data_IF_571618613332
#
_entry.id   IF_571618613332
#
_cell.length_a   1.000
_cell.length_b   1.000
_cell.length_c   1.000
_cell.angle_alpha   90.00
_cell.angle_beta   90.00
_cell.angle_gamma   90.00
#
_symmetry.space_group_name_H-M   'P 1'
#
loop_
_entity.id
_entity.type
_entity.pdbx_description
1 polymer ?
#
# COMPACT_ATOMS: atom_id res chain seq x y z
N UNK A 1 -48.33 19.29 -15.54
CA UNK A 1 -46.81 20.30 -15.62
C UNK A 1 -46.67 19.84 -13.95
N UNK A 2 -46.69 19.09 -13.57
CA UNK A 2 -46.14 18.38 -11.84
C UNK A 2 -44.70 17.91 -12.04
N UNK A 3 -45.01 16.57 -13.80
CA UNK A 3 -43.60 15.92 -13.83
C UNK A 3 -42.41 16.93 -13.87
N UNK A 4 -42.31 17.74 -14.50
CA UNK A 4 -40.67 18.64 -14.86
C UNK A 4 -40.54 19.36 -13.77
N UNK A 5 -41.43 19.95 -12.64
CA UNK A 5 -40.52 20.12 -11.74
C UNK A 5 -39.83 19.31 -10.62
N UNK A 6 -40.39 18.23 -10.94
CA UNK A 6 -39.37 16.94 -9.89
C UNK A 6 -37.90 16.65 -10.50
N UNK A 7 -37.89 16.19 -11.78
CA UNK A 7 -36.85 16.35 -12.89
C UNK A 7 -36.30 17.27 -12.39
N UNK A 8 -36.19 18.77 -12.62
CA UNK A 8 -35.30 19.68 -12.54
C UNK A 8 -34.97 19.46 -10.77
N UNK A 9 -35.66 19.53 -10.00
CA UNK A 9 -35.01 19.53 -8.50
C UNK A 9 -34.27 18.05 -8.67
N UNK A 10 -34.60 16.51 -8.91
CA UNK A 10 -33.36 15.86 -9.12
C UNK A 10 -32.57 16.27 -9.47
N UNK A 11 -32.68 16.38 -10.86
CA UNK A 11 -31.27 16.85 -11.36
C UNK A 11 -30.25 18.01 -10.45
N UNK A 12 -30.92 18.91 -9.77
CA UNK A 12 -30.59 20.40 -8.74
C UNK A 12 -30.04 19.35 -7.85
N UNK A 13 -30.47 18.18 -6.97
CA UNK A 13 -29.71 17.59 -6.17
C UNK A 13 -28.80 16.47 -6.52
N UNK A 14 -29.13 16.00 -7.52
CA UNK A 14 -27.65 15.27 -7.89
C UNK A 14 -26.36 15.83 -8.28
N UNK A 15 -26.52 17.58 -8.94
CA UNK A 15 -25.62 18.28 -8.92
C UNK A 15 -25.54 18.65 -7.77
N UNK A 16 -25.96 19.07 -6.60
CA UNK A 16 -25.53 19.72 -5.20
C UNK A 16 -24.46 18.09 -4.84
N UNK A 17 -25.10 16.90 -5.02
CA UNK A 17 -24.22 15.86 -4.00
C UNK A 17 -22.73 15.42 -5.50
N UNK A 18 -22.59 15.94 -6.69
CA UNK A 18 -21.71 15.71 -7.49
C UNK A 18 -20.93 17.15 -7.08
N UNK A 19 -21.37 18.66 -6.62
CA UNK A 19 -20.12 19.41 -6.23
C UNK A 19 -19.78 19.29 -4.63
N UNK A 20 -20.80 18.55 -4.03
CA UNK A 20 -20.08 18.35 -2.31
C UNK A 20 -19.04 16.86 -2.90
N UNK A 21 -19.16 16.23 -3.16
CA UNK A 21 -17.92 15.46 -3.83
C UNK A 21 -16.86 16.04 -4.36
N UNK A 22 -17.11 17.17 -5.09
CA UNK A 22 -15.66 17.67 -5.83
C UNK A 22 -15.12 18.52 -4.85
N UNK A 23 -15.87 19.28 -3.79
CA UNK A 23 -15.08 20.15 -3.01
C UNK A 23 -14.20 19.47 -1.77
N UNK A 24 -14.90 18.02 -1.42
CA UNK A 24 -14.21 16.58 -0.75
C UNK A 24 -12.69 16.36 -1.11
N UNK A 25 -13.03 16.43 -2.52
CA UNK A 25 -11.55 15.95 -2.98
C UNK A 25 -10.43 17.25 -3.30
N UNK A 26 -11.02 17.99 -3.70
CA UNK A 26 -10.71 19.61 -3.98
C UNK A 26 -9.85 19.28 -2.21
N UNK A 27 -10.17 19.03 -1.19
CA UNK A 27 -9.46 19.51 0.32
C UNK A 27 -8.97 18.21 0.09
N UNK A 28 -9.15 17.43 -0.10
CA UNK A 28 -7.82 16.00 0.38
C UNK A 28 -6.88 16.38 -0.55
N UNK A 29 -6.85 16.73 -2.00
CA UNK A 29 -5.63 17.18 -3.05
C UNK A 29 -5.29 18.41 -1.97
N UNK A 30 -5.57 19.26 -1.61
CA UNK A 30 -5.20 20.28 -0.81
C UNK A 30 -4.11 20.03 -0.19
N UNK A 31 -4.38 19.15 1.17
CA UNK A 31 -3.82 18.39 2.47
C UNK A 31 -2.68 17.46 1.53
N UNK A 32 -2.92 16.55 0.32
CA UNK A 32 -2.10 15.91 0.10
C UNK A 32 -0.79 17.04 -0.76
N UNK A 33 -0.90 18.08 -0.73
CA UNK A 33 -0.12 18.53 -1.73
C UNK A 33 0.63 19.38 -1.04
N UNK A 34 0.36 19.32 0.70
CA UNK A 34 1.21 20.08 1.98
C UNK A 34 1.76 19.08 1.92
N UNK A 35 2.09 17.84 1.95
CA UNK A 35 3.25 17.14 2.41
C UNK A 35 4.51 17.15 2.04
N UNK A 36 5.35 17.35 3.14
CA UNK A 36 6.66 17.59 2.77
C UNK A 36 7.69 16.25 1.87
N UNK A 37 7.76 16.64 0.78
CA UNK A 37 8.79 15.68 0.45
C UNK A 37 10.06 15.70 0.42
N UNK A 38 10.63 14.93 0.60
CA UNK A 38 12.44 14.38 0.81
C UNK A 38 12.58 14.15 -0.67
N UNK A 39 13.95 14.16 -1.15
CA UNK A 39 14.62 14.18 -2.13
C UNK A 39 14.78 12.28 -2.23
N UNK A 40 14.41 12.06 -3.70
CA UNK A 40 14.22 11.08 -3.88
C UNK A 40 15.38 10.32 -4.06
N UNK A 41 16.47 10.78 -4.31
CA UNK A 41 18.62 10.53 -3.01
C UNK A 41 18.74 10.37 -1.99
N UNK A 42 17.81 10.90 -1.49
CA UNK A 42 17.99 10.80 0.15
C UNK A 42 16.89 9.42 0.54
N UNK A 43 16.02 9.41 -0.02
CA UNK A 43 15.07 8.13 0.33
C UNK A 43 15.88 6.58 -0.34
N UNK A 44 16.17 7.04 -1.53
CA UNK A 44 16.91 6.04 -1.67
C UNK A 44 17.93 4.88 -0.89
N UNK A 45 19.04 5.81 -0.55
CA UNK A 45 20.22 5.68 0.48
C UNK A 45 19.59 5.45 1.31
N UNK A 46 18.07 5.68 2.39
CA UNK A 46 17.81 5.41 3.20
C UNK A 46 17.18 3.78 2.95
N UNK A 47 16.83 3.47 1.86
CA UNK A 47 16.19 2.24 1.65
C UNK A 47 17.54 1.15 1.49
N UNK A 48 18.60 1.51 0.83
CA UNK A 48 19.23 1.02 0.65
C UNK A 48 20.50 0.47 1.74
N UNK A 49 20.16 1.56 2.96
CA UNK A 49 21.53 1.08 3.78
C UNK A 49 20.42 0.19 5.14
N UNK A 50 19.03 0.62 4.73
CA UNK A 50 17.81 0.37 5.24
C UNK A 50 18.16 -1.79 4.89
N UNK A 51 18.48 -2.09 3.93
CA UNK A 51 18.59 -3.35 3.60
C UNK A 51 19.65 -3.95 3.58
N UNK A 52 20.87 -3.51 3.34
CA UNK A 52 21.96 -3.65 4.05
C UNK A 52 22.14 -4.29 5.39
N UNK A 53 21.80 -3.24 6.31
CA UNK A 53 21.55 -3.64 7.96
C UNK A 53 21.22 -4.41 8.26
N UNK A 54 19.83 -5.28 7.42
CA UNK A 54 19.27 -6.29 7.40
C UNK A 54 19.41 -8.09 6.85
N UNK A 55 20.50 -7.45 6.07
CA UNK A 55 20.45 -8.54 4.95
C UNK A 55 21.09 -9.68 5.50
N UNK A 56 22.19 -9.93 6.58
CA UNK A 56 22.40 -11.00 7.33
C UNK A 56 21.07 -11.82 8.28
N UNK A 57 19.77 -10.92 8.37
CA UNK A 57 18.99 -11.71 9.29
C UNK A 57 17.96 -12.20 8.21
N UNK A 58 17.62 -11.53 6.86
CA UNK A 58 17.00 -12.42 5.40
C UNK A 58 17.70 -13.36 5.06
N UNK A 59 16.76 -14.72 5.72
CA UNK A 59 17.58 -16.02 5.26
C UNK A 59 17.16 -16.05 4.07
N UNK A 60 16.46 -15.50 3.12
CA UNK A 60 16.12 -16.05 1.84
C UNK A 60 17.14 -14.95 0.74
N UNK A 61 18.01 -13.94 1.65
CA UNK A 61 19.11 -13.57 0.61
C UNK A 61 20.50 -14.34 1.51
N UNK A 62 20.64 -13.98 2.58
CA UNK A 62 21.74 -14.84 3.37
C UNK A 62 22.04 -16.54 3.25
N UNK A 63 20.65 -17.12 3.11
CA UNK A 63 20.89 -18.40 2.52
C UNK A 63 20.31 -19.12 4.54
N UNK A 64 19.80 -20.41 4.28
CA UNK A 64 19.71 -21.44 5.80
C UNK A 64 21.10 -21.71 6.33
N UNK A 65 21.39 -21.45 7.33
CA UNK A 65 22.43 -22.65 7.77
C UNK A 65 21.25 -24.12 8.08
N UNK A 66 22.27 -24.72 8.17
CA UNK A 66 21.69 -26.70 7.65
C UNK A 66 20.76 -26.99 8.93
N UNK A 67 19.29 -27.06 8.66
CA UNK A 67 18.19 -27.39 9.85
C UNK A 67 17.57 -26.30 10.53
N UNK A 68 17.61 -24.68 9.89
CA UNK A 68 17.31 -23.71 10.16
C UNK A 68 15.92 -23.36 9.99
N UNK A 69 15.59 -24.23 8.36
CA UNK A 69 14.96 -24.12 7.35
C UNK A 69 13.57 -25.10 7.91
N UNK A 70 12.53 -24.55 8.88
CA UNK A 70 11.67 -25.05 9.13
C UNK A 70 10.49 -26.24 7.85
N UNK A 71 10.82 -25.63 6.73
CA UNK A 71 10.11 -26.41 5.86
C UNK A 71 11.03 -27.73 5.00
N UNK A 72 12.00 -27.85 6.22
CA UNK A 72 13.24 -28.81 5.05
C UNK A 72 12.34 -30.19 5.72
N UNK A 73 12.19 -30.99 4.47
CA UNK A 73 11.34 -32.08 4.78
C UNK A 73 12.52 -33.06 5.84
N UNK A 74 11.90 -33.53 6.92
CA UNK A 74 12.43 -34.71 7.83
C UNK A 74 13.28 -35.73 7.14
N UNK A 75 13.93 -35.85 6.83
CA UNK A 75 14.76 -36.56 6.28
C UNK A 75 14.55 -38.39 6.82
N UNK A 76 13.68 -39.04 6.49
CA UNK A 76 13.22 -39.87 7.12
C UNK A 76 14.62 -41.12 6.85
N UNK A 77 15.13 -41.37 7.81
CA UNK A 77 16.50 -42.09 7.90
C UNK A 77 15.08 -43.47 8.31
N UNK A 78 15.60 -44.00 7.01
CA UNK A 78 15.05 -45.81 6.75
C UNK A 78 15.63 -46.71 7.57
N UNK A 79 15.54 -46.77 9.01
CA UNK A 79 16.00 -47.85 9.29
C UNK A 79 15.48 -48.91 9.24
N UNK A 80 16.04 -49.78 7.72
CA UNK A 80 15.46 -51.03 7.58
C UNK A 80 16.47 -52.01 9.05
N UNK A 81 15.23 -51.94 9.48
CA UNK A 81 15.61 -53.57 10.53
C UNK A 81 14.99 -54.55 10.10
#
# INVERSE_FOLDING_TARGET
MYNTHLLYFNKRERSMAGVERLERIVAELRNEAKVQRINVSVACQDLVKYCQDHELKDVLVSGFEHRANEFESKRKLCIMI
#
